data_IF_704032194909
#
_entry.id   IF_704032194909
#
_cell.length_a   1.000
_cell.length_b   1.000
_cell.length_c   1.000
_cell.angle_alpha   90.00
_cell.angle_beta   90.00
_cell.angle_gamma   90.00
#
_symmetry.space_group_name_H-M   'P 1'
#
loop_
_entity.id
_entity.type
_entity.pdbx_description
1 polymer ?
#
# COMPACT_ATOMS: atom_id res chain seq x y z
N UNK A 1 -8.82 -2.04 36.89
CA UNK A 1 -9.29 -1.30 35.78
C UNK A 1 -8.34 -0.66 34.65
N UNK A 2 -7.44 -1.16 34.89
CA UNK A 2 -6.29 -0.73 34.26
C UNK A 2 -5.59 -2.25 33.23
N UNK A 3 -5.60 -2.73 33.17
CA UNK A 3 -5.52 -4.16 32.95
C UNK A 3 -6.28 -4.81 31.28
N UNK A 4 -6.99 -3.98 31.22
CA UNK A 4 -8.08 -4.42 29.77
C UNK A 4 -7.02 -3.04 28.72
N UNK A 5 -6.37 -1.92 29.05
CA UNK A 5 -6.18 -1.00 28.36
C UNK A 5 -4.70 -1.40 27.70
N UNK A 6 -4.16 -2.16 28.19
CA UNK A 6 -3.11 -2.40 27.51
C UNK A 6 -2.87 -3.35 27.26
N UNK A 7 -4.04 -4.68 26.91
CA UNK A 7 -4.28 -5.53 26.26
C UNK A 7 -4.82 -5.42 24.79
N UNK A 8 -5.60 -4.21 24.75
CA UNK A 8 -5.69 -3.66 23.18
C UNK A 8 -4.92 -2.35 22.70
N UNK A 9 -3.86 -2.00 23.22
CA UNK A 9 -2.97 -1.26 22.40
C UNK A 9 -1.46 -2.73 22.10
N UNK A 10 -1.40 -3.71 22.87
CA UNK A 10 -0.77 -5.14 21.90
C UNK A 10 -1.52 -5.67 20.86
N UNK A 11 -2.53 -6.10 20.87
CA UNK A 11 -3.14 -6.06 19.60
C UNK A 11 -3.10 -5.48 18.60
N UNK A 12 -3.18 -3.99 18.68
CA UNK A 12 -3.15 -3.11 17.28
C UNK A 12 -1.57 -3.45 16.77
N UNK A 13 -0.98 -3.49 17.80
CA UNK A 13 0.91 -3.50 17.19
C UNK A 13 1.04 -4.94 16.28
N UNK A 14 0.23 -6.18 16.05
CA UNK A 14 0.47 -7.01 15.65
C UNK A 14 -0.45 -7.38 13.92
N UNK A 15 -1.34 -6.06 13.91
CA UNK A 15 -1.91 -6.27 12.32
C UNK A 15 -1.54 -4.96 11.56
N UNK A 16 -0.35 -4.68 11.69
CA UNK A 16 0.14 -3.73 10.88
C UNK A 16 0.34 -4.74 9.47
N UNK A 17 -0.51 -4.92 8.54
CA UNK A 17 -0.20 -5.24 7.19
C UNK A 17 0.74 -4.42 6.51
N UNK A 18 2.67 -5.23 6.45
CA UNK A 18 3.56 -4.73 5.72
C UNK A 18 3.32 -4.18 4.37
N UNK A 19 2.01 -3.13 4.20
CA UNK A 19 1.75 -2.17 3.40
C UNK A 19 2.86 -1.57 2.52
N UNK A 20 3.81 -2.34 2.19
CA UNK A 20 5.02 -1.68 0.99
C UNK A 20 5.39 -2.87 0.57
N UNK A 21 5.52 -3.37 -0.46
CA UNK A 21 5.67 -4.37 -1.35
C UNK A 21 7.52 -4.10 -1.68
N UNK A 22 8.19 -4.26 -0.76
CA UNK A 22 9.55 -4.13 -1.22
C UNK A 22 9.93 -5.26 -2.40
N UNK A 23 9.76 -4.96 -3.63
CA UNK A 23 10.45 -5.59 -4.74
C UNK A 23 11.61 -6.01 -5.33
N UNK A 24 12.80 -5.33 -3.90
CA UNK A 24 14.41 -5.42 -4.59
C UNK A 24 14.70 -6.75 -4.16
N UNK A 25 14.33 -7.66 -3.60
CA UNK A 25 14.79 -9.08 -3.41
C UNK A 25 14.31 -10.00 -4.90
N UNK A 26 13.29 -9.18 -5.65
CA UNK A 26 12.85 -9.83 -6.96
C UNK A 26 13.55 -9.06 -8.12
N UNK A 27 14.02 -7.94 -7.77
CA UNK A 27 14.56 -7.38 -9.15
C UNK A 27 16.38 -7.81 -8.84
N UNK A 28 16.37 -7.66 -7.81
CA UNK A 28 18.07 -8.85 -7.85
C UNK A 28 18.19 -10.39 -8.34
N UNK A 29 17.12 -10.98 -8.05
CA UNK A 29 16.15 -12.21 -8.79
C UNK A 29 16.48 -12.22 -10.23
N UNK A 30 15.87 -11.33 -10.72
CA UNK A 30 15.83 -11.00 -12.11
C UNK A 30 16.77 -10.28 -12.94
N UNK A 31 17.64 -9.52 -12.18
CA UNK A 31 18.91 -9.49 -12.84
C UNK A 31 19.61 -10.58 -12.48
N UNK A 32 19.92 -11.18 -11.84
CA UNK A 32 20.89 -12.00 -12.05
C UNK A 32 20.69 -13.42 -12.76
N UNK A 33 19.18 -13.90 -13.28
CA UNK A 33 18.80 -14.36 -14.23
C UNK A 33 19.20 -14.09 -15.54
N UNK A 34 18.80 -12.79 -16.11
CA UNK A 34 18.81 -11.95 -17.20
C UNK A 34 20.24 -12.19 -17.33
N UNK A 35 21.63 -11.86 -16.75
CA UNK A 35 22.88 -11.80 -16.95
C UNK A 35 23.41 -13.59 -17.30
N UNK A 36 22.43 -14.49 -17.48
CA UNK A 36 22.52 -15.43 -17.87
C UNK A 36 21.79 -15.77 -19.34
N UNK A 37 21.14 -14.99 -19.96
CA UNK A 37 20.22 -15.28 -20.68
C UNK A 37 20.61 -14.32 -22.28
N UNK A 38 19.93 -14.26 -23.11
CA UNK A 38 20.06 -13.93 -24.36
C UNK A 38 18.90 -12.62 -24.49
N UNK A 39 19.34 -11.47 -23.91
CA UNK A 39 18.61 -10.40 -23.97
C UNK A 39 17.94 -9.78 -24.91
N UNK A 40 17.97 -9.99 -26.24
CA UNK A 40 17.44 -9.82 -27.49
C UNK A 40 16.23 -10.71 -28.18
N UNK A 41 16.11 -11.81 -27.19
CA UNK A 41 14.98 -12.41 -27.47
C UNK A 41 13.80 -11.98 -26.86
N UNK A 42 12.58 -12.34 -27.56
CA UNK A 42 11.60 -11.80 -27.49
C UNK A 42 10.71 -11.77 -25.92
N UNK A 43 10.87 -13.32 -25.43
CA UNK A 43 10.98 -13.28 -23.57
C UNK A 43 11.46 -12.72 -23.18
N UNK A 44 12.84 -12.26 -23.06
CA UNK A 44 13.80 -11.20 -22.16
C UNK A 44 13.07 -9.64 -22.70
N UNK A 45 12.90 -9.26 -23.90
CA UNK A 45 12.32 -7.92 -23.96
C UNK A 45 11.06 -7.94 -23.17
N UNK A 46 10.12 -8.94 -23.20
CA UNK A 46 8.88 -8.83 -22.89
C UNK A 46 8.89 -8.83 -21.18
N UNK A 47 9.79 -9.69 -20.55
CA UNK A 47 10.11 -9.73 -19.21
C UNK A 47 11.12 -8.34 -18.76
N UNK A 48 11.62 -7.55 -19.53
CA UNK A 48 12.30 -5.85 -19.14
C UNK A 48 11.11 -5.29 -19.44
N UNK A 49 10.14 -5.24 -20.02
CA UNK A 49 9.06 -4.31 -20.13
C UNK A 49 8.06 -4.76 -18.67
N UNK A 50 7.82 -5.97 -18.54
CA UNK A 50 6.76 -6.21 -17.51
C UNK A 50 7.36 -5.80 -16.03
N UNK A 51 8.89 -5.79 -16.12
CA UNK A 51 9.71 -5.04 -14.78
C UNK A 51 9.87 -3.92 -14.85
N UNK A 52 9.70 -3.18 -15.67
CA UNK A 52 9.43 -1.23 -15.85
C UNK A 52 7.93 -1.23 -15.83
N UNK A 53 6.90 -2.12 -16.01
CA UNK A 53 5.62 -1.70 -15.18
C UNK A 53 5.50 -1.58 -14.10
N UNK A 54 5.92 -2.83 -13.55
CA UNK A 54 6.01 -3.49 -11.84
C UNK A 54 6.67 -2.12 -10.88
N UNK A 55 7.97 -1.85 -11.69
CA UNK A 55 8.85 -0.93 -11.20
C UNK A 55 7.63 0.80 -11.08
N UNK A 56 7.21 0.67 -12.17
CA UNK A 56 6.02 2.51 -12.22
C UNK A 56 5.05 2.60 -11.55
N UNK A 57 4.47 0.93 -11.07
CA UNK A 57 3.21 1.12 -10.35
C UNK A 57 3.62 1.05 -9.25
N UNK A 58 4.97 0.70 -8.72
CA UNK A 58 4.98 1.02 -7.04
C UNK A 58 5.50 1.89 -6.96
N UNK A 59 6.47 2.82 -8.03
CA UNK A 59 6.83 4.30 -7.40
C UNK A 59 5.33 4.86 -7.78
N UNK A 60 4.53 4.96 -8.28
CA UNK A 60 2.95 5.39 -8.49
C UNK A 60 2.08 5.29 -6.72
N UNK A 61 2.07 3.97 -6.30
CA UNK A 61 1.80 3.81 -5.38
C UNK A 61 2.24 4.14 -4.20
N UNK A 62 3.50 4.03 -4.34
CA UNK A 62 4.75 4.60 -3.06
C UNK A 62 4.22 6.07 -2.27
N UNK A 63 4.35 6.99 -3.34
CA UNK A 63 4.65 7.91 -3.05
C UNK A 63 3.85 9.05 -3.66
N UNK A 64 2.17 8.90 -4.51
CA UNK A 64 1.57 9.89 -4.40
C UNK A 64 -0.28 9.18 -3.68
N UNK A 65 0.25 7.70 -3.76
CA UNK A 65 -1.39 7.40 -3.04
C UNK A 65 -0.83 7.49 -1.36
N UNK A 66 0.11 6.66 -1.22
CA UNK A 66 0.31 6.96 0.43
C UNK A 66 0.29 8.06 0.83
N UNK A 67 0.77 9.14 0.40
CA UNK A 67 0.73 10.50 0.81
C UNK A 67 -0.91 11.67 0.71
N UNK A 68 -1.37 10.31 0.01
CA UNK A 68 -2.65 11.29 -0.43
C UNK A 68 -3.93 10.63 0.81
N UNK A 69 -3.55 9.07 0.81
CA UNK A 69 -4.38 8.56 2.14
C UNK A 69 -3.59 9.28 2.98
N UNK A 70 -3.03 9.66 3.54
CA UNK A 70 -2.61 10.09 4.74
C UNK A 70 -2.93 11.41 4.97
N UNK A 71 -3.06 12.95 4.06
CA UNK A 71 -3.87 13.59 3.84
C UNK A 71 -5.44 13.45 4.65
N UNK A 72 -5.73 12.64 3.64
CA UNK A 72 -7.46 12.43 4.02
C UNK A 72 -7.30 12.17 5.29
N UNK A 73 -7.33 11.54 6.03
CA UNK A 73 -7.04 10.76 7.16
C UNK A 73 -6.52 11.47 8.15
N UNK A 74 -5.37 12.12 7.86
CA UNK A 74 -5.30 13.58 9.22
C UNK A 74 -6.26 14.17 9.06
N UNK A 75 -7.21 14.41 8.32
CA UNK A 75 -8.22 15.57 7.71
C UNK A 75 -9.50 15.22 8.37
N UNK A 76 -9.77 13.69 8.27
CA UNK A 76 -10.59 12.93 8.98
C UNK A 76 -10.48 12.79 10.59
N UNK A 77 -9.36 12.52 11.05
CA UNK A 77 -8.76 12.64 12.24
C UNK A 77 -8.62 14.14 13.11
N UNK A 78 -8.40 15.26 12.48
CA UNK A 78 -8.80 16.70 12.99
C UNK A 78 -10.10 17.00 12.70
N UNK A 79 -11.02 16.38 12.22
CA UNK A 79 -12.59 16.87 12.07
C UNK A 79 -13.62 16.26 13.71
N UNK A 80 -12.31 15.28 13.54
CA UNK A 80 -12.80 14.42 14.78
C UNK A 80 -12.80 15.02 16.24
N UNK A 81 -11.71 15.89 15.89
CA UNK A 81 -11.32 16.47 17.05
C UNK A 81 -9.83 15.58 17.58
N UNK A 82 -9.34 14.47 16.64
CA UNK A 82 -8.39 13.53 17.00
C UNK A 82 -7.26 14.18 16.54
N UNK A 83 -5.35 13.98 17.22
CA UNK A 83 -4.99 14.36 17.00
C UNK A 83 -4.23 13.42 15.52
N UNK A 84 -3.65 13.91 14.55
CA UNK A 84 -2.97 13.42 13.19
C UNK A 84 -1.90 12.38 13.80
N UNK A 85 -1.97 10.86 12.85
CA UNK A 85 -1.47 10.02 13.29
C UNK A 85 -0.16 9.97 12.34
N UNK A 86 1.04 9.72 12.88
CA UNK A 86 2.18 9.77 12.08
C UNK A 86 2.49 8.44 11.04
N UNK A 87 2.46 7.71 10.91
CA UNK A 87 2.33 5.75 10.00
C UNK A 87 1.63 5.13 10.08
N UNK A 88 1.19 4.65 9.23
CA UNK A 88 0.54 3.48 8.68
C UNK A 88 -0.72 2.83 9.88
N UNK A 89 -1.17 3.38 10.67
CA UNK A 89 -2.21 2.97 11.20
C UNK A 89 -3.74 3.49 10.97
N UNK A 90 -3.26 4.66 9.96
CA UNK A 90 -4.13 5.82 9.61
C UNK A 90 -5.46 5.73 10.06
N UNK A 91 -6.28 4.66 8.99
CA UNK A 91 -6.73 3.80 8.40
C UNK A 91 -8.28 3.61 9.57
N UNK A 92 -7.65 2.37 10.57
CA UNK A 92 -8.53 1.88 11.49
C UNK A 92 -8.25 2.94 12.64
N UNK A 93 -8.00 3.89 12.76
CA UNK A 93 -7.86 5.13 13.82
C UNK A 93 -8.94 5.80 12.79
N UNK A 94 -9.14 6.34 11.95
CA UNK A 94 -10.58 6.92 11.52
C UNK A 94 -11.41 6.54 11.98
N UNK A 95 -12.27 5.10 11.69
CA UNK A 95 -12.90 4.38 11.84
C UNK A 95 -13.45 3.82 13.35
N UNK A 96 -11.83 4.16 13.91
CA UNK A 96 -12.36 3.78 15.57
C UNK A 96 -12.45 5.16 16.24
N UNK A 97 -12.39 6.40 15.52
CA UNK A 97 -12.79 7.68 16.08
C UNK A 97 -13.97 7.89 15.62
N UNK A 98 -14.50 7.49 14.52
CA UNK A 98 -16.06 7.42 13.95
C UNK A 98 -16.87 6.22 15.00
N UNK A 99 -16.68 5.80 15.41
CA UNK A 99 -17.15 4.87 16.27
C UNK A 99 -17.55 5.52 17.38
N UNK A 100 -16.45 6.51 18.20
CA UNK A 100 -16.53 6.76 19.52
C UNK A 100 -16.03 8.54 19.03
N UNK A 101 -16.91 9.53 18.69
CA UNK A 101 -16.94 10.79 18.29
C UNK A 101 -15.96 11.49 19.45
N UNK A 102 -15.49 12.33 20.04
CA UNK A 102 -15.31 13.00 20.52
C UNK A 102 -16.20 14.73 20.33
N UNK A 103 -16.13 14.89 19.37
CA UNK A 103 -16.84 15.78 18.83
C UNK A 103 -18.71 15.03 18.94
N UNK A 104 -19.55 15.61 19.50
CA UNK A 104 -21.15 15.67 19.30
C UNK A 104 -21.76 16.26 18.37
N UNK A 105 -21.01 17.37 17.10
CA UNK A 105 -21.52 18.07 15.94
C UNK A 105 -21.51 17.03 14.91
N UNK A 106 -22.82 17.08 14.52
CA UNK A 106 -23.63 16.32 13.55
C UNK A 106 -22.44 16.40 11.95
N UNK A 107 -22.33 17.70 11.74
CA UNK A 107 -21.76 18.28 10.73
C UNK A 107 -20.51 17.60 10.72
N UNK A 108 -19.48 17.92 11.71
CA UNK A 108 -18.11 17.10 11.77
C UNK A 108 -18.44 15.54 11.18
N UNK A 109 -19.34 15.06 11.90
CA UNK A 109 -19.40 13.37 11.91
C UNK A 109 -19.66 12.36 10.46
N UNK A 110 -20.81 13.82 9.52
CA UNK A 110 -21.09 14.00 8.50
C UNK A 110 -19.63 13.88 7.36
N UNK A 111 -19.17 15.16 7.47
CA UNK A 111 -17.99 15.52 7.12
C UNK A 111 -16.80 14.18 7.29
N UNK A 112 -16.56 13.65 8.40
CA UNK A 112 -15.29 12.62 8.65
C UNK A 112 -16.01 11.22 7.83
N UNK A 113 -17.65 10.94 7.87
CA UNK A 113 -17.59 9.63 6.92
C UNK A 113 -17.75 9.59 5.75
N UNK A 114 -18.41 11.22 5.04
CA UNK A 114 -17.62 11.03 4.01
C UNK A 114 -16.11 11.05 3.49
N UNK A 115 -15.44 11.53 4.05
CA UNK A 115 -13.77 11.44 4.15
C UNK A 115 -13.15 10.04 4.38
N UNK A 116 -14.02 9.07 5.37
CA UNK A 116 -14.00 7.69 5.33
C UNK A 116 -14.18 6.94 4.04
N UNK A 117 -15.51 7.68 3.57
CA UNK A 117 -15.95 6.54 2.12
C UNK A 117 -14.85 7.02 1.31
N UNK A 118 -14.57 8.36 1.04
CA UNK A 118 -13.63 8.64 -0.29
C UNK A 118 -11.99 8.03 -0.06
N UNK A 119 -11.77 7.80 1.30
CA UNK A 119 -10.50 7.29 1.70
C UNK A 119 -10.83 5.43 1.56
N UNK A 120 -11.41 5.28 1.81
CA UNK A 120 -11.75 3.63 1.32
C UNK A 120 -11.62 3.26 0.11
N UNK A 121 -12.19 4.22 -1.03
CA UNK A 121 -11.84 3.95 -2.95
C UNK A 121 -10.25 4.55 -2.85
N UNK A 122 -9.71 5.38 -2.24
CA UNK A 122 -7.81 5.64 -2.77
C UNK A 122 -7.27 4.09 -2.26
N UNK A 123 -8.12 3.64 -0.47
CA UNK A 123 -7.03 2.35 -0.25
C UNK A 123 -7.07 1.50 -1.32
N UNK A 124 -8.32 1.16 -1.83
CA UNK A 124 -8.77 0.10 -2.57
C UNK A 124 -7.39 0.30 -3.92
N UNK A 125 -7.86 1.49 -4.52
CA UNK A 125 -6.90 1.73 -5.49
C UNK A 125 -5.11 1.71 -5.56
N UNK A 126 -4.92 1.84 -4.15
CA UNK A 126 -3.79 1.40 -3.57
C UNK A 126 -3.35 0.02 -4.09
N UNK A 127 -4.34 -0.88 -2.96
CA UNK A 127 -4.39 -2.47 -3.02
C UNK A 127 -3.80 -2.95 -3.91
N UNK A 128 -4.69 -2.08 -5.45
CA UNK A 128 -5.34 -2.73 -6.67
C UNK A 128 -3.58 -2.22 -7.25
N UNK A 129 -3.21 -1.70 -7.12
CA UNK A 129 -1.94 -1.30 -8.07
C UNK A 129 -0.41 -1.86 -7.60
N UNK A 130 -0.36 -2.05 -5.70
CA UNK A 130 0.12 -2.96 -5.30
C UNK A 130 0.42 -4.61 -5.75
N UNK A 131 -1.10 -4.84 -5.90
CA UNK A 131 -1.44 -6.43 -6.28
C UNK A 131 -0.74 -6.58 -7.71
N UNK A 132 -1.16 -5.44 -8.73
CA UNK A 132 -0.58 -5.29 -10.03
C UNK A 132 0.92 -5.23 -10.22
N UNK A 133 1.49 -4.56 -9.60
CA UNK A 133 3.22 -4.29 -9.94
C UNK A 133 3.66 -6.00 -9.02
N UNK A 134 3.13 -6.41 -8.13
CA UNK A 134 3.51 -8.05 -7.76
C UNK A 134 3.31 -9.05 -8.73
N UNK A 135 2.01 -9.00 -9.72
CA UNK A 135 1.76 -9.98 -10.52
C UNK A 135 2.87 -9.44 -11.94
N UNK A 136 2.70 -8.28 -12.28
CA UNK A 136 3.55 -8.05 -13.52
C UNK A 136 5.16 -8.26 -12.87
N UNK A 137 5.75 -7.97 -11.57
CA UNK A 137 7.01 -8.71 -11.19
C UNK A 137 7.02 -10.20 -11.24
N UNK A 138 6.27 -10.76 -10.82
CA UNK A 138 6.08 -12.39 -11.15
C UNK A 138 6.15 -12.71 -12.45
N UNK A 139 5.27 -12.11 -13.21
CA UNK A 139 4.88 -12.45 -14.66
C UNK A 139 6.92 -12.19 -15.36
N UNK A 140 7.30 -10.82 -14.65
CA UNK A 140 8.38 -10.86 -15.35
C UNK A 140 9.47 -11.56 -15.86
N UNK A 141 9.71 -12.37 -14.15
CA UNK A 141 10.53 -13.50 -13.59
C UNK A 141 10.11 -14.50 -14.88
N UNK A 142 8.91 -14.59 -14.79
CA UNK A 142 8.72 -16.23 -15.73
C UNK A 142 8.88 -16.20 -17.01
N UNK A 143 8.85 -15.40 -17.74
CA UNK A 143 9.96 -14.27 -18.67
C UNK A 143 11.47 -14.42 -19.02
N UNK A 144 12.03 -14.10 -18.02
CA UNK A 144 12.94 -14.20 -18.33
C UNK A 144 13.65 -15.41 -17.81
N UNK A 145 12.91 -16.15 -17.21
CA UNK A 145 13.36 -17.86 -16.86
C UNK A 145 13.01 -18.72 -18.13
N UNK A 146 12.22 -18.36 -19.40
CA UNK A 146 11.80 -18.34 -20.25
C UNK A 146 12.76 -18.32 -21.38
N UNK A 147 13.66 -17.43 -21.14
CA UNK A 147 14.56 -17.12 -22.11
C UNK A 147 15.71 -17.62 -22.55
N UNK A 148 15.68 -17.80 -23.78
CA UNK A 148 17.36 -18.76 -23.95
C UNK A 148 18.60 -18.33 -23.39
N UNK A 149 19.35 -19.47 -23.18
CA UNK A 149 20.37 -19.29 -22.65
C UNK A 149 21.20 -18.22 -23.74
N UNK A 150 22.59 -17.61 -23.38
CA UNK A 150 23.84 -17.28 -24.17
C UNK A 150 24.69 -17.91 -25.04
#
# INVERSE_FOLDING_TARGET
>A
MKFRIVLAMTALALYVPCWAHDLSADIAKFNSIAATKKLDSEPAIAAKLALERAQGEIEQSDVKMVLRIRSMTNTGLRTLGEQPAFLTSEFKRLEAALANPKTNDASKIAAAKEILARLSVEMRVYTDLENMAVEQMKQALQLIESAPGK
#
